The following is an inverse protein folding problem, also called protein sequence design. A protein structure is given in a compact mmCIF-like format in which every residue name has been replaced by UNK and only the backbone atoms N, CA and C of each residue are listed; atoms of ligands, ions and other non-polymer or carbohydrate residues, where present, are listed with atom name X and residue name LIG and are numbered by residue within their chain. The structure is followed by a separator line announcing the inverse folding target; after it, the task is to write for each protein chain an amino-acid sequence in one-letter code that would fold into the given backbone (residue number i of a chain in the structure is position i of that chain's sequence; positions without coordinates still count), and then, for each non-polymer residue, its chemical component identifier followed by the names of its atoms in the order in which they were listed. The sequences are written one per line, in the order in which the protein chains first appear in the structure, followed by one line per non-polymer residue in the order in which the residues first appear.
data_IF_609281493179
#
_entry.id   IF_609281493179
#
_cell.length_a   1.000
_cell.length_b   1.000
_cell.length_c   1.000
_cell.angle_alpha   90.00
_cell.angle_beta   90.00
_cell.angle_gamma   90.00
#
_symmetry.space_group_name_H-M   'P 1'
#
loop_
_entity.id
_entity.type
_entity.pdbx_description
1 polymer ?
#
# COMPACT_ATOMS: atom_id res chain seq x y z
N UNK A 1 1.52 1.31 -4.00
CA UNK A 1 2.25 -0.22 -4.59
C UNK A 1 1.63 -0.98 -5.45
N UNK A 2 1.99 -2.09 -6.13
CA UNK A 2 1.08 -3.04 -7.14
C UNK A 2 0.58 -4.06 -6.60
N UNK A 3 -0.18 -4.46 -7.40
CA UNK A 3 -1.38 -5.67 -7.39
C UNK A 3 -0.28 -6.78 -6.69
N UNK A 4 1.13 -6.52 -7.65
CA UNK A 4 1.85 -8.27 -7.48
C UNK A 4 3.14 -7.41 -6.88
N UNK A 5 3.44 -7.06 -5.25
CA UNK A 5 4.26 -6.39 -4.75
C UNK A 5 6.25 -6.88 -5.21
N UNK A 6 5.91 -8.51 -4.98
CA UNK A 6 6.92 -9.20 -5.45
C UNK A 6 7.88 -8.89 -6.67
N UNK A 7 7.11 -8.20 -7.25
CA UNK A 7 7.34 -7.20 -8.66
C UNK A 7 8.61 -6.07 -9.01
N UNK A 8 8.00 -5.30 -7.52
CA UNK A 8 9.21 -4.36 -6.63
C UNK A 8 10.41 -4.76 -6.23
N UNK A 9 10.47 -5.94 -5.44
CA UNK A 9 11.62 -6.73 -4.60
C UNK A 9 12.30 -7.67 -5.53
N UNK A 10 11.64 -8.67 -6.13
CA UNK A 10 11.84 -9.70 -7.02
C UNK A 10 13.04 -10.62 -6.51
N UNK A 11 13.62 -10.80 -6.45
CA UNK A 11 15.00 -11.57 -5.71
C UNK A 11 15.67 -10.99 -4.64
N UNK A 12 15.23 -9.43 -4.48
CA UNK A 12 15.88 -8.97 -3.29
C UNK A 12 15.24 -9.25 -1.93
N UNK A 13 16.21 -8.84 -0.91
CA UNK A 13 15.46 -8.89 0.15
C UNK A 13 15.03 -7.50 0.81
N UNK A 14 13.73 -7.54 1.67
CA UNK A 14 13.27 -6.40 2.64
C UNK A 14 14.50 -5.22 3.19
N UNK A 15 15.35 -6.10 3.54
CA UNK A 15 16.58 -5.24 3.83
C UNK A 15 17.78 -5.09 3.01
N UNK A 16 17.67 -5.14 1.27
CA UNK A 16 18.34 -4.38 0.35
C UNK A 16 17.18 -3.64 -0.16
N UNK A 17 16.05 -3.49 -0.33
CA UNK A 17 15.11 -3.01 -0.42
C UNK A 17 15.12 -1.04 0.44
N UNK A 18 15.06 -1.60 1.90
CA UNK A 18 15.27 -0.68 2.21
C UNK A 18 16.35 -0.20 2.60
N UNK A 19 17.56 -0.57 1.91
CA UNK A 19 19.04 -0.18 2.32
C UNK A 19 19.10 1.01 0.77
N UNK A 20 18.42 0.03 -0.45
CA UNK A 20 18.55 1.07 -1.91
C UNK A 20 17.79 2.22 -1.20
N UNK A 21 16.56 2.34 -0.41
CA UNK A 21 15.64 3.64 0.00
C UNK A 21 16.71 4.77 0.78
N UNK A 22 17.26 4.07 1.61
CA UNK A 22 18.32 5.13 2.18
C UNK A 22 19.65 5.89 1.59
N UNK A 23 20.28 4.99 0.54
CA UNK A 23 20.99 5.45 0.00
C UNK A 23 20.78 6.24 -1.13
N UNK A 24 19.28 6.30 -1.37
CA UNK A 24 18.83 7.35 -2.27
C UNK A 24 18.08 8.19 -1.61
N UNK A 25 18.67 8.57 0.19
CA UNK A 25 17.96 9.71 0.89
C UNK A 25 16.69 9.59 0.93
N UNK A 26 16.05 8.68 0.82
CA UNK A 26 14.61 8.17 0.55
C UNK A 26 13.90 7.79 1.66
N UNK A 27 14.34 6.87 2.39
CA UNK A 27 13.74 6.60 3.44
C UNK A 27 14.61 7.26 4.92
N UNK A 28 14.14 6.94 5.48
CA UNK A 28 15.24 8.25 7.24
C UNK A 28 15.30 7.17 8.37
N UNK A 29 16.82 6.57 8.38
CA UNK A 29 17.46 5.79 9.24
C UNK A 29 17.01 6.24 10.96
N UNK A 30 16.58 7.45 11.27
CA UNK A 30 16.07 7.79 12.32
C UNK A 30 14.98 6.74 13.02
N UNK A 31 13.80 6.51 11.82
CA UNK A 31 12.67 5.87 11.88
C UNK A 31 12.79 4.20 11.89
N UNK A 32 13.60 4.05 12.10
CA UNK A 32 14.24 2.41 11.74
C UNK A 32 13.15 1.80 13.03
N UNK A 33 13.61 2.31 13.86
CA UNK A 33 12.44 2.12 15.23
C UNK A 33 11.17 1.82 15.15
N UNK A 34 10.90 3.05 14.66
CA UNK A 34 9.43 2.97 14.44
C UNK A 34 8.90 2.30 13.52
N UNK A 35 9.23 2.19 12.16
CA UNK A 35 8.67 1.35 11.32
C UNK A 35 8.73 -0.33 11.63
N UNK A 36 9.96 -0.72 12.71
CA UNK A 36 9.81 -1.86 12.64
C UNK A 36 8.53 -2.22 14.08
N UNK A 37 8.28 -1.16 14.71
CA UNK A 37 7.48 -1.23 15.62
C UNK A 37 5.58 -1.29 14.54
N UNK A 38 5.62 -0.49 14.16
CA UNK A 38 4.64 -0.47 12.86
C UNK A 38 4.22 -1.92 12.49
N UNK A 39 5.34 -2.58 11.73
CA UNK A 39 5.04 -4.09 11.14
C UNK A 39 4.94 -4.43 12.48
N UNK A 40 5.10 -4.98 14.07
CA UNK A 40 4.83 -5.39 14.89
C UNK A 40 3.02 -5.81 15.01
N UNK A 41 2.66 -4.70 14.49
CA UNK A 41 1.10 -4.41 14.33
C UNK A 41 0.15 -5.65 13.57
N UNK A 42 1.13 -6.12 12.76
CA UNK A 42 0.60 -6.51 11.28
C UNK A 42 1.06 -8.22 11.89
N UNK A 43 1.75 -8.79 12.84
CA UNK A 43 2.42 -9.80 13.36
C UNK A 43 3.75 -10.20 12.81
N UNK A 44 4.31 -8.63 12.34
CA UNK A 44 5.69 -9.13 11.54
C UNK A 44 6.36 -8.69 12.20
N UNK A 45 7.51 -9.56 12.52
CA UNK A 45 8.90 -9.26 12.92
C UNK A 45 10.20 -9.77 11.95
N UNK A 46 10.68 -7.69 12.02
CA UNK A 46 11.33 -7.78 11.04
C UNK A 46 12.54 -8.57 11.10
N UNK A 47 13.32 -9.22 11.87
CA UNK A 47 14.03 -10.00 11.92
C UNK A 47 14.03 -11.39 11.44
N UNK A 48 12.70 -11.57 11.03
CA UNK A 48 12.36 -13.55 10.00
C UNK A 48 12.02 -13.00 9.05
N UNK A 49 11.84 -11.95 8.61
CA UNK A 49 11.83 -11.40 7.40
C UNK A 49 12.73 -10.97 6.52
N UNK A 50 13.36 -9.98 7.24
CA UNK A 50 14.75 -8.60 6.48
C UNK A 50 15.55 -9.86 5.40
N UNK A 51 16.16 -10.97 5.71
CA UNK A 51 17.07 -11.48 4.91
C UNK A 51 16.10 -12.67 4.03
N UNK A 52 15.13 -12.49 3.75
CA UNK A 52 14.26 -13.20 3.07
C UNK A 52 13.80 -12.86 1.80
N UNK A 53 14.38 -13.47 0.40
CA UNK A 53 13.90 -12.73 -0.81
C UNK A 53 12.51 -12.68 -1.12
N UNK A 54 11.75 -11.61 -1.64
CA UNK A 54 10.57 -11.47 -1.88
C UNK A 54 9.40 -12.54 -2.49
N UNK A 55 10.01 -12.57 -3.41
CA UNK A 55 9.68 -13.92 -3.76
C UNK A 55 9.15 -15.61 -2.81
N UNK A 56 9.91 -15.36 -2.12
CA UNK A 56 9.75 -16.16 -0.70
C UNK A 56 8.46 -16.32 0.60
N UNK A 57 8.93 -15.10 0.44
CA UNK A 57 7.80 -14.08 1.27
C UNK A 57 6.03 -14.79 0.70
N UNK A 58 5.21 -14.34 1.74
CA UNK A 58 3.40 -14.41 1.52
C UNK A 58 3.45 -13.43 1.33
N UNK A 59 2.52 -13.02 0.12
CA UNK A 59 2.04 -11.87 -0.49
C UNK A 59 1.79 -10.83 0.61
N UNK A 60 0.59 -11.25 1.47
CA UNK A 60 0.21 -10.18 2.38
C UNK A 60 1.25 -9.70 3.44
N UNK A 61 2.60 -10.71 3.64
CA UNK A 61 3.71 -10.25 4.44
C UNK A 61 4.37 -9.26 3.44
N UNK A 62 4.45 -9.57 2.54
CA UNK A 62 5.34 -8.50 1.59
C UNK A 62 4.96 -7.08 1.49
N UNK A 63 3.49 -7.24 1.15
CA UNK A 63 2.65 -6.12 1.00
C UNK A 63 2.79 -5.19 2.14
N UNK A 64 2.50 -5.91 3.32
CA UNK A 64 2.55 -4.78 4.36
C UNK A 64 3.81 -4.52 4.66
N UNK A 65 5.25 -5.23 4.42
CA UNK A 65 6.43 -4.36 4.75
C UNK A 65 6.64 -3.56 3.86
N UNK A 66 6.20 -3.72 2.54
CA UNK A 66 6.56 -2.69 1.34
C UNK A 66 5.75 -1.28 1.76
N UNK A 67 3.81 -1.01 1.99
CA UNK A 67 3.16 -0.17 2.63
C UNK A 67 3.88 0.45 4.02
N UNK A 68 4.27 -0.23 4.91
CA UNK A 68 5.08 0.41 6.29
C UNK A 68 6.11 0.97 5.36
N UNK A 69 7.54 0.69 4.58
CA UNK A 69 8.39 0.97 4.36
C UNK A 69 8.29 2.42 3.27
N UNK A 70 7.53 2.25 2.91
CA UNK A 70 7.12 3.37 1.83
C UNK A 70 6.25 4.63 2.80
N UNK A 71 5.52 4.43 3.53
CA UNK A 71 4.60 5.55 4.66
C UNK A 71 6.12 6.29 5.61
N UNK A 72 6.91 5.00 5.57
CA UNK A 72 8.16 5.95 6.68
C UNK A 72 9.26 6.33 5.88
N UNK A 73 8.75 6.63 4.24
CA UNK A 73 9.98 7.18 3.22
C UNK A 73 9.45 8.94 3.01
N UNK A 74 10.19 9.50 2.32
CA UNK A 74 10.15 11.18 2.29
C UNK A 74 9.02 11.21 1.16
N UNK A 75 8.00 10.61 1.07
CA UNK A 75 7.17 10.62 -0.61
C UNK A 75 6.11 11.46 0.07
N UNK A 76 5.44 12.49 -1.17
CA UNK A 76 4.49 13.51 -0.65
C UNK A 76 2.89 12.80 -1.00
N UNK A 77 2.99 12.01 -1.66
CA UNK A 77 1.56 10.89 -2.40
C UNK A 77 2.20 9.22 -2.42
N UNK A 78 1.37 8.75 -1.90
CA UNK A 78 1.45 7.06 -2.48
C UNK A 78 0.58 6.04 -3.23
N UNK A 79 0.37 5.73 -4.06
CA UNK A 79 -0.50 5.27 -5.04
C UNK A 79 -0.33 3.72 -4.43
N UNK A 80 -1.68 3.07 -3.62
CA UNK A 80 -1.86 1.30 -3.70
C UNK A 80 -2.88 1.25 -4.55
N UNK A 81 -2.26 -0.13 -5.09
CA UNK A 81 -3.51 -0.88 -5.67
C UNK A 81 -3.76 -2.28 -5.14
N UNK A 82 -5.09 -2.40 -5.06
CA UNK A 82 -5.35 -3.36 -4.49
C UNK A 82 -5.35 -3.83 -3.13
N UNK A 83 -4.72 -2.59 -1.99
CA UNK A 83 -3.97 -2.73 -0.62
C UNK A 83 -4.52 -4.15 -0.03
N UNK A 84 -5.81 -4.01 0.15
CA UNK A 84 -6.28 -5.52 0.63
C UNK A 84 -6.63 -7.06 0.06
N UNK A 85 -6.13 -7.11 -0.74
CA UNK A 85 -6.37 -8.30 -1.76
C UNK A 85 -5.05 -9.44 -1.13
N UNK A 86 -5.49 -10.24 -0.52
CA UNK A 86 -4.79 -11.30 0.35
C UNK A 86 -4.78 -11.01 2.02
N UNK A 87 -5.80 -10.58 1.96
CA UNK A 87 -5.70 -9.81 3.45
C UNK A 87 -6.89 -10.20 4.31
N UNK A 88 -6.72 -11.26 5.45
CA UNK A 88 -7.99 -11.57 6.35
C UNK A 88 -8.11 -10.19 7.12
N UNK A 89 -9.50 -10.70 7.67
CA UNK A 89 -10.22 -9.23 7.98
C UNK A 89 -9.52 -8.25 8.98
N UNK A 90 -9.01 -9.19 10.10
CA UNK A 90 -8.06 -8.33 11.12
C UNK A 90 -7.17 -7.41 10.44
N UNK A 91 -6.38 -8.03 9.48
CA UNK A 91 -5.13 -7.26 8.71
C UNK A 91 -5.93 -5.89 8.12
N UNK A 92 -7.19 -5.93 7.64
CA UNK A 92 -7.48 -5.06 6.79
C UNK A 92 -8.01 -3.70 7.96
N UNK A 93 -8.82 -4.26 8.96
CA UNK A 93 -8.55 -3.42 10.21
C UNK A 93 -7.70 -2.73 10.35
N UNK A 94 -6.08 -3.00 11.28
CA UNK A 94 -5.34 -2.64 11.21
C UNK A 94 -4.34 -1.70 10.14
N UNK A 95 -4.72 -2.18 8.88
CA UNK A 95 -4.49 -1.56 7.45
C UNK A 95 -4.79 -0.06 7.64
N UNK A 96 -6.00 -0.31 7.66
CA UNK A 96 -6.81 1.19 7.74
C UNK A 96 -6.69 1.90 8.80
N UNK A 97 -6.65 1.79 10.02
CA UNK A 97 -5.94 2.22 10.94
C UNK A 97 -4.75 3.11 10.93
N UNK A 98 -3.95 1.93 10.14
CA UNK A 98 -2.31 2.39 9.92
C UNK A 98 -2.28 3.67 9.15
N UNK A 99 -3.30 3.83 7.49
CA UNK A 99 -3.47 4.13 6.41
C UNK A 99 -4.02 5.73 7.13
N UNK A 100 -5.05 5.49 7.75
CA UNK A 100 -5.35 6.82 8.49
C UNK A 100 -4.60 7.68 9.49
N UNK A 101 -3.35 6.66 9.86
CA UNK A 101 -2.60 7.30 10.75
C UNK A 101 -1.76 8.05 9.70
N UNK A 102 -1.32 7.80 8.37
CA UNK A 102 -0.51 8.30 7.50
C UNK A 102 -0.99 9.41 6.61
N UNK A 103 -2.38 9.24 6.70
CA UNK A 103 -3.03 10.59 5.49
C UNK A 103 -3.03 11.85 6.20
N UNK A 104 -2.69 12.00 7.82
CA UNK A 104 -2.41 13.17 8.59
C UNK A 104 -0.79 13.76 7.96
N UNK A 105 -0.27 12.86 7.15
CA UNK A 105 1.43 13.18 6.94
C UNK A 105 1.77 13.41 5.10
N UNK A 106 0.66 12.81 4.96
CA UNK A 106 0.93 12.38 3.05
C UNK A 106 -0.31 12.00 2.48
N UNK A 107 -0.34 12.03 1.13
CA UNK A 107 -1.43 11.97 0.52
C UNK A 107 -1.37 10.59 0.12
N UNK A 108 -2.38 9.63 0.02
CA UNK A 108 -3.02 8.60 -0.46
C UNK A 108 -3.92 8.56 -1.77
N UNK A 109 -3.61 7.82 -3.19
CA UNK A 109 -4.23 7.32 -4.14
C UNK A 109 -4.60 6.18 -4.15
N UNK A 110 -5.78 5.35 -3.71
CA UNK A 110 -6.31 3.81 -3.50
C UNK A 110 -7.35 3.20 -4.49
N UNK A 111 -6.49 2.63 -5.15
CA UNK A 111 -7.44 2.00 -6.45
C UNK A 111 -8.18 0.24 -5.62
N UNK A 112 -9.04 0.20 -5.01
CA UNK A 112 -9.75 -0.80 -5.26
C UNK A 112 -11.37 -1.11 -5.52
N UNK A 113 -11.40 -2.50 -5.43
CA UNK A 113 -12.50 -2.90 -5.49
C UNK A 113 -13.51 -3.60 -4.10
N UNK A 114 -12.66 -3.42 -3.10
CA UNK A 114 -13.28 -3.35 -1.53
C UNK A 114 -14.20 -2.38 -0.95
N UNK A 115 -15.63 -2.36 -1.39
CA UNK A 115 -16.24 -0.64 -0.83
C UNK A 115 -16.24 -0.64 0.43
N UNK A 116 -16.47 -1.43 1.38
CA UNK A 116 -16.19 -2.02 2.73
C UNK A 116 -15.12 -0.94 3.13
N UNK A 117 -13.54 -1.17 2.76
CA UNK A 117 -12.06 -0.70 3.12
C UNK A 117 -12.50 0.73 2.58
N UNK A 118 -12.53 0.96 0.98
CA UNK A 118 -12.67 2.82 0.54
C UNK A 118 -13.49 3.50 1.46
N UNK A 119 -14.44 2.70 1.62
CA UNK A 119 -15.84 4.15 2.18
C UNK A 119 -15.23 4.05 3.77
N UNK A 120 -14.39 3.61 4.59
CA UNK A 120 -14.13 3.37 5.75
C UNK A 120 -13.05 4.35 5.81
N UNK A 121 -11.80 4.03 4.51
CA UNK A 121 -10.26 5.33 5.02
C UNK A 121 -10.38 5.62 4.01
N UNK A 122 -11.19 6.71 2.80
CA UNK A 122 -11.20 7.45 2.14
C UNK A 122 -11.81 8.46 2.71
N UNK A 123 -11.48 9.96 2.74
CA UNK A 123 -12.09 11.02 2.54
C UNK A 123 -13.19 11.75 0.93
N UNK A 124 -12.55 10.95 0.01
CA UNK A 124 -13.20 11.12 -1.46
C UNK A 124 -13.26 9.88 -2.33
N UNK A 125 -14.13 9.43 -2.96
CA UNK A 125 -14.35 8.45 -3.41
C UNK A 125 -14.96 8.65 -4.67
N UNK A 126 -14.21 8.57 -5.82
CA UNK A 126 -14.51 8.21 -7.71
C UNK A 126 -14.94 7.05 -8.02
N UNK A 127 -15.96 7.06 -8.21
CA UNK A 127 -16.70 5.56 -8.85
C UNK A 127 -16.24 5.61 -10.57
N UNK A 128 -15.42 5.21 -11.28
CA UNK A 128 -15.04 4.95 -12.39
C UNK A 128 -16.05 4.45 -13.50
N UNK A 129 -17.01 3.36 -13.11
CA UNK A 129 -17.92 2.38 -13.54
C UNK A 129 -19.32 3.64 -13.86
N UNK A 130 -19.45 4.82 -12.86
CA UNK A 130 -20.40 5.71 -12.99
C UNK A 130 -20.39 6.31 -14.08
N UNK A 131 -19.00 6.77 -14.01
CA UNK A 131 -18.47 7.83 -15.02
C UNK A 131 -18.49 7.56 -16.66
N UNK A 132 -17.87 5.90 -16.71
CA UNK A 132 -18.19 5.45 -17.86
C UNK A 132 -19.39 5.34 -18.54
N UNK A 133 -20.29 4.96 -18.01
CA UNK A 133 -22.00 5.29 -17.95
C UNK A 133 -22.82 6.58 -18.39
N UNK A 134 -21.85 7.31 -17.61
CA UNK A 134 -22.24 8.78 -18.27
C UNK A 134 -21.79 9.18 -19.51
N UNK A 135 -20.86 9.12 -19.67
CA UNK A 135 -20.06 9.20 -20.96
C UNK A 135 -20.63 8.73 -22.27
N UNK A 136 -21.04 7.07 -22.18
CA UNK A 136 -21.33 6.29 -23.27
C UNK A 136 -22.99 6.76 -23.36
N UNK A 137 -23.84 7.84 -22.61
CA UNK A 137 -25.14 7.93 -22.77
C UNK A 137 -24.91 9.24 -23.72
N UNK A 138 -24.16 10.37 -23.31
CA UNK A 138 -24.29 11.62 -23.99
C UNK A 138 -23.07 11.38 -25.62
N UNK A 139 -22.77 10.08 -25.88
CA UNK A 139 -22.18 9.73 -26.64
C UNK A 139 -23.27 8.78 -27.90
N UNK A 140 -24.17 8.07 -27.47
CA UNK A 140 -24.99 7.63 -27.64
C UNK A 140 -26.56 9.23 -27.97
N UNK A 141 -26.82 9.97 -27.48
CA UNK A 141 -27.59 10.70 -27.68
C UNK A 141 -27.45 12.15 -28.39
N UNK A 142 -25.91 11.88 -28.87
CA UNK A 142 -25.43 12.95 -30.23
C UNK A 142 -25.11 11.94 -31.48
N UNK A 143 -25.35 10.66 -31.59
CA UNK A 143 -25.72 10.20 -32.92
C UNK A 143 -27.46 9.38 -33.32
N UNK A 144 -28.37 10.34 -32.36
CA UNK A 144 -29.55 10.30 -32.53
C UNK A 144 -29.73 11.79 -33.06
#
# INVERSE_FOLDING_TARGET
VDQFPEHLIQLKTPAEFLDTLNQNGIFDSQLNNTFKKRLTRFGIQWEQVEFIQGINLPWSVLRMILIVVLCHSKFDIIILDEPTFGLGWNQRVILRSFLRECMTKMHFIIVSHDDLFIQSTCDQIINLDLQNQVEKKFETEKES
#
